data_IF_127574817848
#
_entry.id   IF_127574817848
#
_cell.length_a   1.000
_cell.length_b   1.000
_cell.length_c   1.000
_cell.angle_alpha   90.00
_cell.angle_beta   90.00
_cell.angle_gamma   90.00
#
_symmetry.space_group_name_H-M   'P 1'
#
loop_
_entity.id
_entity.type
_entity.pdbx_description
1 polymer ?
#
# COMPACT_ATOMS: atom_id res chain seq x y z
N UNK A 1 -2.99 5.60 6.34
CA UNK A 1 -2.00 6.45 6.99
C UNK A 1 -1.26 7.56 6.42
N UNK A 2 -1.44 7.65 5.06
CA UNK A 2 -0.33 8.40 3.98
C UNK A 2 -1.51 9.47 3.88
N UNK A 3 -2.79 10.07 3.24
CA UNK A 3 -3.83 11.19 3.36
C UNK A 3 -3.00 12.29 3.10
N UNK A 4 -1.74 12.63 4.24
CA UNK A 4 -1.45 14.00 3.57
C UNK A 4 -1.11 14.14 2.21
N UNK A 5 0.21 13.19 2.28
CA UNK A 5 0.80 12.90 1.07
C UNK A 5 0.05 12.12 -0.05
N UNK A 6 -0.66 11.66 -0.18
CA UNK A 6 -1.61 11.36 -1.27
C UNK A 6 -2.13 12.64 -1.52
N UNK A 7 -3.08 13.41 -0.78
CA UNK A 7 -3.64 14.74 -0.98
C UNK A 7 -2.71 15.42 -1.95
N UNK A 8 -1.37 15.67 -1.38
CA UNK A 8 -0.42 16.59 -1.69
C UNK A 8 -0.01 16.18 -3.09
N UNK A 9 -0.11 14.71 -3.47
CA UNK A 9 0.12 14.18 -4.96
C UNK A 9 -0.67 14.15 -5.84
N UNK A 10 -1.82 14.31 -5.32
CA UNK A 10 -3.23 14.11 -5.82
C UNK A 10 -3.27 15.93 -6.42
N UNK A 11 -3.37 16.77 -5.59
CA UNK A 11 -3.82 17.75 -5.56
C UNK A 11 -2.43 18.74 -7.18
N UNK A 12 -1.20 18.67 -7.16
CA UNK A 12 -0.07 18.62 -7.92
C UNK A 12 -0.82 17.72 -9.11
N UNK A 13 -1.60 16.32 -9.59
CA UNK A 13 -1.50 16.32 -10.63
C UNK A 13 -3.40 16.95 -11.24
N UNK A 14 -4.05 17.51 -10.67
CA UNK A 14 -5.45 18.55 -10.86
C UNK A 14 -4.20 19.67 -11.07
N UNK A 15 -3.76 20.37 -10.45
CA UNK A 15 -3.29 21.60 -10.79
C UNK A 15 -2.38 22.01 -12.27
N UNK A 16 -2.02 20.39 -12.50
CA UNK A 16 -1.20 20.66 -13.82
C UNK A 16 -2.21 19.99 -14.89
N UNK A 17 -3.64 19.58 -14.83
CA UNK A 17 -4.62 19.57 -15.45
C UNK A 17 -4.32 17.68 -16.06
N UNK A 18 -3.79 17.00 -15.09
CA UNK A 18 -3.60 15.51 -15.77
C UNK A 18 -4.45 14.95 -14.95
N UNK A 19 -5.46 15.50 -14.16
CA UNK A 19 -6.78 14.38 -13.70
C UNK A 19 -8.09 15.33 -13.65
N UNK A 20 -8.72 14.84 -13.15
CA UNK A 20 -10.40 15.77 -13.40
C UNK A 20 -10.57 16.15 -11.60
N UNK A 21 -10.93 17.32 -11.21
CA UNK A 21 -11.69 17.40 -10.02
C UNK A 21 -12.31 16.46 -9.04
N UNK A 22 -13.20 15.94 -10.64
CA UNK A 22 -14.24 15.01 -10.30
C UNK A 22 -13.35 13.26 -9.50
N UNK A 23 -12.20 12.92 -10.20
CA UNK A 23 -11.24 11.65 -10.43
C UNK A 23 -10.93 12.19 -8.96
N UNK A 24 -10.49 13.58 -8.38
CA UNK A 24 -9.61 13.57 -7.15
C UNK A 24 -9.62 12.52 -6.17
N UNK A 25 -10.73 12.42 -5.27
CA UNK A 25 -10.84 11.31 -4.28
C UNK A 25 -10.50 10.04 -4.51
N UNK A 26 -11.08 9.64 -5.79
CA UNK A 26 -10.16 8.66 -6.38
C UNK A 26 -8.60 7.97 -6.36
N UNK A 27 -7.99 9.28 -6.91
CA UNK A 27 -6.66 9.51 -6.94
C UNK A 27 -6.04 9.63 -5.27
N UNK A 28 -6.29 10.41 -4.83
CA UNK A 28 -6.27 10.06 -3.43
C UNK A 28 -5.94 8.95 -2.33
N UNK A 29 -6.97 8.45 -2.93
CA UNK A 29 -7.84 6.91 -2.11
C UNK A 29 -6.85 6.20 -2.85
N UNK A 30 -6.46 5.72 -4.01
CA UNK A 30 -5.50 5.21 -4.65
C UNK A 30 -4.18 5.57 -3.80
N UNK A 31 -3.24 6.33 -4.32
CA UNK A 31 -2.20 6.85 -3.40
C UNK A 31 -2.13 6.61 -2.47
N UNK A 32 -2.91 6.34 -1.56
CA UNK A 32 -2.78 6.18 0.03
C UNK A 32 -2.77 4.78 0.27
N UNK A 33 -3.56 4.34 -0.81
CA UNK A 33 -3.59 2.67 -0.50
C UNK A 33 -2.23 2.00 -1.47
N UNK A 34 -1.73 2.47 -2.31
CA UNK A 34 -0.62 2.10 -2.88
C UNK A 34 0.69 2.28 -2.41
N UNK A 35 1.01 3.78 -1.48
CA UNK A 35 2.06 3.65 -0.44
C UNK A 35 1.99 2.56 0.16
N UNK A 36 0.49 2.41 0.86
CA UNK A 36 0.56 1.49 2.09
C UNK A 36 1.03 -0.20 1.53
N UNK A 37 0.49 -0.57 0.11
CA UNK A 37 0.72 -1.84 -0.18
C UNK A 37 2.39 -1.25 -0.96
N UNK A 38 3.15 -0.92 -1.15
CA UNK A 38 4.41 -0.43 -1.75
C UNK A 38 5.56 -0.72 -0.22
N UNK A 39 4.71 0.07 1.01
CA UNK A 39 5.55 -0.11 2.18
C UNK A 39 5.42 -1.58 2.70
N UNK A 40 4.35 -2.23 2.95
CA UNK A 40 3.95 -3.50 3.55
C UNK A 40 5.44 -4.64 2.60
N UNK A 41 5.46 -4.13 0.52
CA UNK A 41 6.73 -5.03 0.28
C UNK A 41 7.74 -4.80 0.66
N UNK A 42 8.10 -3.62 0.56
CA UNK A 42 9.61 -3.33 1.42
C UNK A 42 9.84 -3.89 2.29
N UNK A 43 8.74 -4.03 3.72
CA UNK A 43 9.36 -4.39 5.22
C UNK A 43 9.31 -5.43 4.51
N UNK A 44 8.46 -6.64 4.03
CA UNK A 44 8.62 -8.21 4.06
C UNK A 44 9.52 -8.03 3.15
N UNK A 45 10.33 -7.76 2.22
CA UNK A 45 11.20 -7.87 1.61
C UNK A 45 12.70 -7.47 2.80
N UNK A 46 12.81 -6.06 3.30
CA UNK A 46 13.62 -6.15 4.67
C UNK A 46 13.95 -7.08 5.65
N UNK A 47 12.52 -7.78 5.89
CA UNK A 47 12.98 -8.65 7.02
C UNK A 47 13.28 -10.41 6.38
N UNK A 48 13.11 -10.55 5.08
CA UNK A 48 13.66 -11.11 4.28
C UNK A 48 14.70 -11.59 4.53
N UNK A 49 15.62 -10.42 4.04
CA UNK A 49 17.13 -10.12 3.91
C UNK A 49 17.91 -10.62 4.87
N UNK A 50 17.01 -9.42 6.17
CA UNK A 50 17.66 -9.73 7.76
C UNK A 50 17.70 -10.90 8.02
N UNK A 51 16.87 -12.10 7.95
CA UNK A 51 16.75 -13.02 8.46
C UNK A 51 17.39 -14.36 6.94
N UNK A 52 17.84 -13.98 6.00
CA UNK A 52 18.69 -14.40 5.28
C UNK A 52 17.55 -15.41 4.21
N UNK A 53 16.40 -14.90 3.96
CA UNK A 53 15.02 -16.08 3.79
C UNK A 53 14.75 -15.08 2.37
N UNK A 54 15.12 -14.58 1.33
CA UNK A 54 15.04 -13.34 0.16
C UNK A 54 14.04 -14.33 -0.59
N UNK A 55 14.05 -15.34 -0.99
CA UNK A 55 13.70 -16.48 -1.93
C UNK A 55 12.15 -16.58 -1.22
N UNK A 56 12.18 -17.65 -0.29
CA UNK A 56 10.99 -17.45 0.59
C UNK A 56 9.91 -16.10 1.10
N UNK A 57 10.71 -15.02 1.05
CA UNK A 57 10.15 -13.51 1.05
C UNK A 57 9.40 -13.66 -0.67
N UNK A 58 10.09 -13.61 -1.79
CA UNK A 58 9.70 -13.81 -2.84
C UNK A 58 7.96 -14.67 -2.94
N UNK A 59 8.59 -15.80 -2.70
CA UNK A 59 7.22 -16.54 -2.45
C UNK A 59 6.29 -16.39 -1.94
N UNK A 60 6.48 -16.07 -0.60
CA UNK A 60 5.31 -15.68 0.16
C UNK A 60 4.60 -14.55 -0.75
N UNK A 61 5.01 -13.71 -1.27
CA UNK A 61 4.45 -12.30 -2.18
C UNK A 61 3.15 -13.20 -3.18
N UNK A 62 4.06 -14.05 -4.04
CA UNK A 62 3.38 -14.76 -4.83
C UNK A 62 2.07 -15.44 -4.58
N UNK A 63 2.15 -15.62 -3.91
CA UNK A 63 0.83 -16.25 -3.06
C UNK A 63 0.27 -15.46 -2.30
N UNK A 64 0.36 -14.37 -1.26
CA UNK A 64 -0.25 -13.70 -0.44
C UNK A 64 -0.83 -12.93 -0.90
N UNK A 65 -0.39 -12.24 -2.41
CA UNK A 65 -0.71 -10.83 -3.07
C UNK A 65 -2.20 -11.10 -3.92
N UNK A 66 -2.40 -12.63 -4.29
CA UNK A 66 -3.82 -12.87 -4.96
C UNK A 66 -4.39 -13.57 -3.75
N UNK A 67 -3.75 -14.03 -2.81
CA UNK A 67 -5.04 -14.56 -1.68
C UNK A 67 -5.42 -13.39 -1.08
N UNK A 68 -5.09 -12.36 -0.81
CA UNK A 68 -5.66 -11.42 -0.14
C UNK A 68 -5.72 -9.78 -1.08
N UNK A 69 -5.87 -10.13 -2.32
CA UNK A 69 -6.97 -9.72 -3.25
C UNK A 69 -8.24 -10.16 -3.07
N UNK A 70 -8.69 -11.63 -3.06
CA UNK A 70 -9.09 -11.93 -3.95
C UNK A 70 -10.28 -12.36 -2.48
N UNK A 71 -9.87 -12.96 -0.96
CA UNK A 71 -9.77 -13.46 0.14
C UNK A 71 -10.60 -12.30 1.11
N UNK A 72 -9.79 -10.87 0.91
CA UNK A 72 -9.96 -10.16 1.89
C UNK A 72 -8.68 -10.21 2.85
N UNK A 73 -9.56 -9.31 4.06
CA UNK A 73 -8.94 -9.72 5.30
C UNK A 73 -9.32 -8.95 5.89
N UNK A 74 -8.61 -8.99 7.13
CA UNK A 74 -9.35 -7.98 9.10
C UNK A 74 -8.83 -6.47 8.13
N UNK A 75 -9.64 -5.66 8.87
CA UNK A 75 -9.49 -4.42 8.92
C UNK A 75 -9.48 -3.86 10.48
N UNK A 76 -8.10 -3.57 10.61
CA UNK A 76 -8.01 -2.69 12.15
C UNK A 76 -9.30 -1.51 12.43
N UNK A 77 -9.00 -1.61 13.35
CA UNK A 77 -9.63 -0.17 13.68
C UNK A 77 -8.59 1.49 13.44
N UNK A 78 -7.38 0.83 13.01
CA UNK A 78 -6.82 2.19 12.60
C UNK A 78 -5.81 1.38 11.35
N UNK A 79 -5.37 2.30 10.52
CA UNK A 79 -4.60 1.81 9.04
C UNK A 79 -3.07 1.79 10.16
N UNK A 80 -2.77 2.26 10.53
CA UNK A 80 -1.32 1.68 11.33
C UNK A 80 -1.28 0.56 11.80
N UNK A 81 -2.38 0.24 12.50
CA UNK A 81 -2.67 -1.53 13.22
C UNK A 81 -2.94 -2.07 11.84
N UNK A 82 -3.16 -2.03 11.00
CA UNK A 82 -3.22 -3.16 9.85
C UNK A 82 -2.49 -3.44 9.07
N UNK A 83 -1.43 -2.44 9.37
CA UNK A 83 0.09 -2.14 8.28
C UNK A 83 0.56 -3.24 9.67
N UNK A 84 0.69 -2.86 10.63
CA UNK A 84 1.74 -3.86 11.99
C UNK A 84 0.92 -4.90 12.23
N UNK A 85 0.00 -5.79 11.93
CA UNK A 85 -0.77 -7.07 11.98
C UNK A 85 -0.36 -7.77 10.55
N UNK A 86 -0.25 -6.78 9.80
CA UNK A 86 0.53 -7.27 8.17
C UNK A 86 1.57 -7.66 7.92
N UNK A 87 2.32 -7.35 8.53
CA UNK A 87 4.04 -7.51 8.28
C UNK A 87 4.01 -8.06 10.14
#
# INVERSE_FOLDING_TARGET
>A
MFKKTACKITQRLCEKGIISESDFDLYEYGFNMGITVLLNLISTIVIGVIASNVFESIAFFVFYIPLRSYAGGYHASTPRRCYFISI
#
